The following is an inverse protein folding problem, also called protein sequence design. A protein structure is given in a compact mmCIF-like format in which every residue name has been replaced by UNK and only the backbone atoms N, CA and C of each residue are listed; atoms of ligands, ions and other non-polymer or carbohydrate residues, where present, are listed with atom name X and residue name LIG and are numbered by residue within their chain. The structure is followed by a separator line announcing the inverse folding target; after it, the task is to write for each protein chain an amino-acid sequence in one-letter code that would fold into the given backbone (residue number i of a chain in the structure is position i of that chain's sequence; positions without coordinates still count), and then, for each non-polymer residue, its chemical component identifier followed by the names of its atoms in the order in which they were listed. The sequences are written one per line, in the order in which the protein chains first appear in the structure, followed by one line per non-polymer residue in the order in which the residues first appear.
data_IF_913599191280
#
_entry.id   IF_913599191280
#
_cell.length_a   1.000
_cell.length_b   1.000
_cell.length_c   1.000
_cell.angle_alpha   90.00
_cell.angle_beta   90.00
_cell.angle_gamma   90.00
#
_symmetry.space_group_name_H-M   'P 1'
#
loop_
_entity.id
_entity.type
_entity.pdbx_description
1 polymer ?
#
# COMPACT_ATOMS: atom_id res chain seq x y z
N UNK A 1 -18.46 -12.10 21.25
CA UNK A 1 -16.92 -12.85 20.92
C UNK A 1 -17.85 -14.06 19.82
N UNK A 2 -18.49 -14.84 19.50
CA UNK A 2 -18.98 -15.11 18.45
C UNK A 2 -19.35 -14.98 17.13
N UNK A 3 -19.57 -14.09 17.60
CA UNK A 3 -19.87 -13.12 16.36
C UNK A 3 -19.00 -12.53 15.21
N UNK A 4 -17.43 -12.57 15.55
CA UNK A 4 -16.64 -12.02 14.87
C UNK A 4 -16.29 -13.57 14.51
N UNK A 5 -15.94 -14.55 15.21
CA UNK A 5 -16.00 -15.80 14.57
C UNK A 5 -16.61 -16.34 13.45
N UNK A 6 -18.31 -15.74 13.44
CA UNK A 6 -18.62 -16.51 12.37
C UNK A 6 -18.44 -15.48 11.21
N UNK A 7 -18.28 -14.22 11.58
CA UNK A 7 -17.81 -13.58 10.24
C UNK A 7 -16.56 -13.48 9.67
N UNK A 8 -15.84 -14.44 10.34
CA UNK A 8 -14.38 -14.58 9.46
C UNK A 8 -14.65 -15.94 9.06
N UNK A 9 -15.68 -16.77 9.19
CA UNK A 9 -15.82 -18.36 8.94
C UNK A 9 -16.29 -18.56 7.74
N UNK A 10 -17.66 -17.47 7.87
CA UNK A 10 -18.53 -16.99 6.52
C UNK A 10 -17.96 -16.85 5.04
N UNK A 11 -18.04 -17.83 4.15
CA UNK A 11 -17.80 -17.83 2.70
C UNK A 11 -18.49 -16.66 1.94
N UNK A 12 -19.57 -15.73 2.42
CA UNK A 12 -19.78 -14.19 1.90
C UNK A 12 -19.08 -13.51 2.38
N UNK A 13 -18.32 -13.20 3.12
CA UNK A 13 -17.13 -12.39 3.98
C UNK A 13 -15.79 -12.86 3.62
N UNK A 14 -15.68 -12.99 2.19
CA UNK A 14 -14.34 -12.78 1.89
C UNK A 14 -13.22 -11.61 2.07
N UNK A 15 -13.84 -10.85 1.71
CA UNK A 15 -13.38 -9.56 2.04
C UNK A 15 -12.49 -9.01 3.39
N UNK A 16 -13.39 -9.60 4.51
CA UNK A 16 -12.74 -9.96 6.01
C UNK A 16 -11.74 -11.05 6.60
N UNK A 17 -12.01 -11.82 5.65
CA UNK A 17 -10.66 -13.17 5.49
C UNK A 17 -9.36 -12.30 4.96
N UNK A 18 -9.37 -12.25 4.03
CA UNK A 18 -8.36 -11.63 3.15
C UNK A 18 -7.72 -10.13 3.74
N UNK A 19 -8.37 -9.14 4.51
CA UNK A 19 -8.35 -8.05 5.06
C UNK A 19 -6.86 -8.65 6.29
N UNK A 20 -7.56 -9.18 6.86
CA UNK A 20 -6.97 -9.96 8.26
C UNK A 20 -6.02 -10.66 7.90
N UNK A 21 -5.70 -11.12 6.63
CA UNK A 21 -4.52 -11.88 6.04
C UNK A 21 -3.51 -10.53 5.59
N UNK A 22 -3.91 -9.93 4.84
CA UNK A 22 -3.16 -8.98 4.30
C UNK A 22 -2.67 -7.92 5.31
N UNK A 23 -3.17 -7.62 6.43
CA UNK A 23 -2.90 -6.94 7.43
C UNK A 23 -1.73 -7.67 8.13
N UNK A 24 -1.85 -9.30 8.64
CA UNK A 24 -0.73 -10.25 9.27
C UNK A 24 -0.21 -10.23 8.58
N UNK A 25 0.13 -10.51 7.25
CA UNK A 25 1.39 -10.39 6.46
C UNK A 25 2.49 -8.93 5.79
N UNK A 26 1.06 -7.83 5.78
CA UNK A 26 2.05 -6.87 5.82
C UNK A 26 2.46 -6.23 7.35
N UNK A 27 2.36 -6.72 7.81
CA UNK A 27 2.54 -6.37 9.47
C UNK A 27 4.43 -6.40 9.35
N UNK A 28 4.88 -7.47 8.98
CA UNK A 28 6.00 -7.99 8.93
C UNK A 28 6.57 -6.63 8.16
N UNK A 29 6.42 -6.51 6.78
CA UNK A 29 7.23 -5.93 6.40
C UNK A 29 6.91 -4.03 6.91
N UNK A 30 5.72 -3.96 7.47
CA UNK A 30 5.89 -2.78 7.94
C UNK A 30 6.32 -2.35 9.51
N UNK A 31 6.59 -3.55 9.99
CA UNK A 31 6.97 -3.44 11.73
C UNK A 31 8.88 -3.18 11.17
N UNK A 32 9.51 -3.80 9.88
CA UNK A 32 10.97 -3.92 9.85
C UNK A 32 10.62 -2.41 9.46
N UNK A 33 10.05 -1.84 8.50
CA UNK A 33 10.44 -0.73 7.77
C UNK A 33 10.17 0.61 8.44
N UNK A 34 8.98 0.10 9.71
CA UNK A 34 8.47 1.15 10.90
C UNK A 34 9.66 1.64 12.07
N UNK A 35 10.73 0.26 12.27
CA UNK A 35 11.84 0.65 13.38
C UNK A 35 12.55 1.43 12.31
N UNK A 36 13.08 1.45 11.33
CA UNK A 36 13.88 2.06 10.53
C UNK A 36 13.66 3.65 10.26
N UNK A 37 12.31 3.60 10.07
CA UNK A 37 12.04 5.12 9.98
C UNK A 37 11.69 5.92 11.40
N UNK A 38 11.77 5.46 12.37
CA UNK A 38 11.64 5.66 13.89
C UNK A 38 13.27 6.35 13.91
N UNK A 39 13.95 5.25 13.60
CA UNK A 39 15.59 5.57 13.57
C UNK A 39 16.04 6.54 13.49
N UNK A 40 15.98 6.77 11.65
CA UNK A 40 16.43 7.62 10.80
C UNK A 40 15.69 8.94 11.40
N UNK A 41 14.36 9.06 12.20
CA UNK A 41 13.71 9.99 12.20
C UNK A 41 13.18 10.88 10.85
N UNK A 42 12.70 9.78 9.63
CA UNK A 42 12.52 9.85 8.28
C UNK A 42 10.22 10.22 8.64
N UNK A 43 9.98 9.80 9.71
CA UNK A 43 8.58 9.55 9.59
C UNK A 43 8.06 10.46 8.78
N UNK A 44 7.92 12.19 8.76
CA UNK A 44 7.36 13.12 8.13
C UNK A 44 7.66 12.26 6.41
N UNK A 45 8.49 12.20 5.88
CA UNK A 45 9.31 11.85 4.29
C UNK A 45 8.40 10.48 4.19
N UNK A 46 8.62 9.33 5.06
CA UNK A 46 7.55 8.77 5.15
C UNK A 46 5.92 8.79 4.60
N UNK A 47 5.13 9.45 6.04
CA UNK A 47 4.40 9.68 5.52
C UNK A 47 3.64 10.87 4.19
N UNK A 48 4.92 11.05 3.35
CA UNK A 48 4.78 12.03 2.66
C UNK A 48 4.40 11.14 0.98
N UNK A 49 5.52 10.02 1.13
CA UNK A 49 5.53 9.26 0.05
C UNK A 49 4.18 8.30 0.32
N UNK A 50 3.77 7.83 1.16
CA UNK A 50 2.69 7.18 1.25
C UNK A 50 1.25 7.77 0.94
N UNK A 51 1.45 9.20 1.07
CA UNK A 51 0.13 9.92 0.57
C UNK A 51 0.16 10.23 -1.31
N UNK A 52 1.58 10.49 -2.00
CA UNK A 52 1.99 10.09 -3.17
C UNK A 52 1.21 9.00 -3.98
N UNK A 53 1.83 7.73 -3.39
CA UNK A 53 1.49 6.41 -3.84
C UNK A 53 0.19 6.21 -4.04
N UNK A 54 -0.80 6.99 -2.90
CA UNK A 54 -2.53 6.53 -3.47
C UNK A 54 -2.56 7.34 -4.91
N UNK A 55 -2.32 7.67 -4.82
CA UNK A 55 -2.23 9.14 -6.51
C UNK A 55 -1.90 8.26 -7.43
N UNK A 56 -0.73 7.54 -7.26
CA UNK A 56 0.10 6.60 -8.27
C UNK A 56 -0.61 5.23 -8.62
N UNK A 57 -1.26 4.52 -7.43
CA UNK A 57 -1.98 3.66 -7.49
C UNK A 57 -3.40 4.21 -8.67
N UNK A 58 -3.74 4.94 -8.12
CA UNK A 58 -4.97 6.25 -9.29
C UNK A 58 -4.83 5.40 -11.17
N UNK A 59 -3.92 6.74 -10.89
CA UNK A 59 -2.76 6.80 -11.73
C UNK A 59 -2.57 5.73 -13.11
N UNK A 60 -2.02 4.60 -12.60
CA UNK A 60 -1.45 3.32 -12.75
C UNK A 60 -2.94 2.63 -13.30
N UNK A 61 -4.13 2.58 -12.30
CA UNK A 61 -5.42 2.13 -12.76
C UNK A 61 -5.85 2.71 -13.51
N UNK A 62 -5.79 4.08 -14.21
CA UNK A 62 -6.45 4.89 -15.38
C UNK A 62 -5.89 4.33 -16.82
N UNK A 63 -4.50 4.17 -16.41
CA UNK A 63 -3.23 3.73 -17.81
C UNK A 63 -3.99 2.30 -17.77
N UNK A 64 -4.44 1.43 -16.99
CA UNK A 64 -4.60 0.30 -17.09
C UNK A 64 -5.82 0.26 -18.39
N UNK A 65 -6.98 0.35 -17.17
CA UNK A 65 -8.59 0.85 -17.64
C UNK A 65 -9.07 1.51 -18.47
N UNK A 66 -8.46 2.76 -18.83
CA UNK A 66 -8.84 4.00 -19.82
C UNK A 66 -7.71 3.83 -21.46
N UNK A 67 -6.56 3.38 -20.84
CA UNK A 67 -5.59 3.71 -21.88
C UNK A 67 -5.27 2.06 -22.94
N UNK A 68 -5.55 1.27 -22.21
CA UNK A 68 -5.17 0.03 -22.55
C UNK A 68 -3.90 -0.40 -22.48
N UNK A 69 -3.00 0.13 -21.62
CA UNK A 69 -1.56 -0.18 -21.65
C UNK A 69 -1.88 -1.43 -20.80
N UNK A 70 -2.09 -2.44 -21.10
CA UNK A 70 -1.44 -3.44 -19.42
C UNK A 70 -0.34 -3.90 -19.04
N UNK A 71 0.68 -2.85 -19.21
CA UNK A 71 1.64 -3.29 -17.99
C UNK A 71 1.55 -1.96 -16.95
N UNK A 72 0.42 -0.86 -17.39
CA UNK A 72 0.56 -0.01 -15.96
C UNK A 72 -0.11 -0.16 -15.58
N UNK A 73 -0.27 -1.41 -14.52
CA UNK A 73 -1.83 -1.74 -13.33
C UNK A 73 -1.10 -0.41 -12.11
N UNK A 74 -1.97 -1.07 -11.10
CA UNK A 74 -2.11 -0.43 -9.63
C UNK A 74 -0.48 -0.47 -9.07
N UNK A 75 -0.34 -1.59 -9.42
CA UNK A 75 1.50 -1.80 -8.79
C UNK A 75 2.73 -0.84 -9.08
N UNK A 76 2.05 -1.19 -10.56
CA UNK A 76 3.54 -0.40 -11.47
C UNK A 76 3.45 1.13 -11.33
N UNK A 77 2.04 1.78 -11.02
CA UNK A 77 2.03 3.47 -10.72
C UNK A 77 2.38 3.36 -9.13
N UNK A 78 1.86 2.49 -8.29
CA UNK A 78 2.59 2.69 -6.78
C UNK A 78 3.68 2.54 -6.62
N UNK A 79 4.91 1.52 -7.55
CA UNK A 79 6.02 1.91 -7.48
C UNK A 79 7.05 2.78 -7.86
N UNK A 80 6.51 3.55 -9.10
CA UNK A 80 7.04 4.75 -10.00
C UNK A 80 6.60 5.88 -9.54
N UNK A 81 5.67 6.16 -8.66
CA UNK A 81 5.27 6.95 -7.67
C UNK A 81 6.35 7.32 -6.27
N UNK A 82 6.39 5.82 -5.96
CA UNK A 82 6.90 5.88 -4.50
C UNK A 82 8.85 6.09 -4.76
N UNK A 83 9.20 5.80 -5.92
CA UNK A 83 10.68 5.82 -6.10
C UNK A 83 10.65 7.36 -6.55
N UNK A 84 10.33 8.09 -7.61
CA UNK A 84 10.04 9.47 -7.54
C UNK A 84 9.93 9.86 -6.39
N UNK A 85 8.63 9.94 -5.60
CA UNK A 85 8.91 10.52 -4.51
C UNK A 85 9.85 10.52 -3.11
N UNK A 86 10.79 9.51 -3.32
CA UNK A 86 11.88 9.43 -2.74
C UNK A 86 12.78 10.07 -3.35
N UNK A 87 13.60 10.21 -4.22
CA UNK A 87 14.08 10.87 -5.16
C UNK A 87 14.13 12.50 -4.83
N UNK A 88 12.89 12.66 -5.13
CA UNK A 88 12.52 14.41 -5.09
C UNK A 88 12.55 14.71 -3.56
N UNK A 89 11.85 14.04 -2.32
CA UNK A 89 11.81 14.55 -1.28
C UNK A 89 13.39 14.22 -0.39
N UNK A 90 14.25 13.64 -0.97
CA UNK A 90 15.74 13.49 -0.54
C UNK A 90 16.62 14.53 -0.97
N UNK A 91 16.43 15.11 -2.23
CA UNK A 91 17.15 15.76 -3.49
C UNK A 91 17.23 17.76 -2.49
N UNK A 92 15.71 17.91 -1.46
CA UNK A 92 15.04 19.18 -1.23
C UNK A 92 15.95 18.82 0.29
#
# INVERSE_FOLDING_TARGET
MPELLAILTDPDLTFFRNALLTGLLASISFGVIGSYVVVRRISAIAGAIAHCVLGGIGAGLYLERALGIGWAGPMSGAIVVALLAAIILTLV
#
